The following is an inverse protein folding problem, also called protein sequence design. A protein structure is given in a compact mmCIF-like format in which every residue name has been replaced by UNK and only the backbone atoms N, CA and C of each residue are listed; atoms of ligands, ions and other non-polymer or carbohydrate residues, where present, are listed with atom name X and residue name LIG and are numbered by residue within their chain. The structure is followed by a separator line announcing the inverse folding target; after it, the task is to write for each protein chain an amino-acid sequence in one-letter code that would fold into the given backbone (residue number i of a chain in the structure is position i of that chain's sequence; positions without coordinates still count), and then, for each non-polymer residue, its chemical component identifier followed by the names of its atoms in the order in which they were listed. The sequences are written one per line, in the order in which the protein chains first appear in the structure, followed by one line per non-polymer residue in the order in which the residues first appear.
data_IF_900737320615
#
_entry.id   IF_900737320615
#
_cell.length_a   1.000
_cell.length_b   1.000
_cell.length_c   1.000
_cell.angle_alpha   90.00
_cell.angle_beta   90.00
_cell.angle_gamma   90.00
#
_symmetry.space_group_name_H-M   'P 1'
#
loop_
_entity.id
_entity.type
_entity.pdbx_description
1 polymer ?
#
# COMPACT_ATOMS: atom_id res chain seq x y z
N UNK A 1 -2.99 17.01 62.27
CA UNK A 1 -2.09 17.03 61.37
C UNK A 1 -2.87 16.00 60.06
N UNK A 2 -3.77 16.60 59.35
CA UNK A 2 -4.24 16.09 57.84
C UNK A 2 -3.18 15.24 56.64
N UNK A 3 -3.30 14.15 56.80
CA UNK A 3 -1.83 13.90 55.62
C UNK A 3 -2.77 13.95 54.27
N UNK A 4 -2.75 14.17 53.69
CA UNK A 4 -3.55 14.32 52.10
C UNK A 4 -2.84 13.11 51.33
N UNK A 5 -2.85 12.19 51.30
CA UNK A 5 -2.27 10.81 49.93
C UNK A 5 -3.48 11.20 48.88
N UNK A 6 -1.93 11.90 47.76
CA UNK A 6 -2.38 12.47 46.61
C UNK A 6 -2.31 11.01 45.55
N UNK A 7 -3.12 10.85 45.42
CA UNK A 7 -3.39 9.78 43.97
C UNK A 7 -2.50 9.88 42.91
N UNK A 8 -1.40 9.62 42.91
CA UNK A 8 -0.59 10.08 41.45
C UNK A 8 -1.27 8.84 40.39
N UNK A 9 -2.70 9.65 39.74
CA UNK A 9 -2.90 8.85 38.51
C UNK A 9 -1.70 8.27 37.12
N UNK A 10 -0.91 7.20 37.20
CA UNK A 10 0.28 6.84 36.69
C UNK A 10 -0.95 6.72 34.99
N UNK A 11 -0.33 8.12 34.24
CA UNK A 11 -1.08 7.87 32.72
C UNK A 11 -0.04 6.93 32.36
N UNK A 12 -0.52 5.40 32.03
CA UNK A 12 0.21 4.56 31.66
C UNK A 12 -0.36 5.02 29.98
N UNK A 13 0.32 5.54 29.15
CA UNK A 13 0.43 5.77 27.84
C UNK A 13 0.76 4.85 26.76
N UNK A 14 -0.75 3.95 26.99
CA UNK A 14 -0.61 2.97 26.25
C UNK A 14 -0.77 3.27 24.52
N UNK A 15 0.52 3.19 23.92
CA UNK A 15 0.97 3.14 22.92
C UNK A 15 0.23 2.01 22.45
N UNK A 16 -0.79 2.05 21.68
CA UNK A 16 -0.69 0.75 20.58
C UNK A 16 0.44 0.22 20.46
N UNK A 17 0.73 -1.17 20.29
CA UNK A 17 1.65 -1.60 19.57
C UNK A 17 1.27 -1.96 18.43
N UNK A 18 2.27 -2.26 17.65
CA UNK A 18 1.83 -2.87 16.28
C UNK A 18 1.57 -1.46 15.64
N UNK A 19 2.19 -0.42 15.08
CA UNK A 19 2.51 -0.10 13.79
C UNK A 19 3.93 0.50 13.71
N UNK A 20 4.93 0.44 12.48
CA UNK A 20 6.42 0.57 12.48
C UNK A 20 6.01 1.60 12.05
N UNK A 21 5.18 2.49 11.56
CA UNK A 21 4.31 3.59 10.46
C UNK A 21 3.33 3.89 10.13
N UNK A 22 2.81 4.27 8.60
CA UNK A 22 1.67 4.84 8.50
C UNK A 22 1.70 4.93 6.82
N UNK A 23 0.60 3.99 6.17
CA UNK A 23 0.41 4.08 4.62
C UNK A 23 -0.80 4.93 4.44
N UNK A 24 -1.50 5.40 3.75
CA UNK A 24 -2.35 5.69 3.06
C UNK A 24 -3.38 4.62 1.96
N UNK A 25 -4.00 3.68 2.01
CA UNK A 25 -4.41 2.79 1.37
C UNK A 25 -5.77 3.15 0.87
N UNK A 26 -5.76 3.29 -0.72
CA UNK A 26 -6.84 3.82 -1.51
C UNK A 26 -7.12 2.37 -2.45
N UNK A 27 -8.76 2.46 -2.66
CA UNK A 27 -9.54 1.75 -3.27
C UNK A 27 -9.05 2.63 -4.94
N UNK A 28 -8.84 2.13 -5.89
CA UNK A 28 -8.05 2.37 -7.54
C UNK A 28 -9.66 3.45 -7.59
N UNK A 29 -9.48 4.55 -7.96
CA UNK A 29 -10.37 4.95 -8.53
C UNK A 29 -10.17 5.30 -10.23
N UNK A 30 -10.98 4.86 -10.73
CA UNK A 30 -10.81 5.25 -12.51
C UNK A 30 -11.14 6.49 -13.06
N UNK A 31 -10.63 7.31 -13.33
CA UNK A 31 -10.95 8.71 -13.56
C UNK A 31 -11.06 8.73 -15.02
N UNK A 32 -11.14 7.83 -15.91
CA UNK A 32 -11.47 7.18 -17.62
C UNK A 32 -12.36 5.95 -17.28
N UNK A 33 -13.47 6.05 -18.03
CA UNK A 33 -14.39 5.20 -18.32
C UNK A 33 -14.16 3.93 -19.33
N UNK A 34 -12.34 3.53 -19.27
CA UNK A 34 -12.30 2.69 -20.09
C UNK A 34 -12.77 0.91 -19.86
N UNK A 35 -13.52 0.54 -20.52
CA UNK A 35 -14.50 -0.62 -20.59
C UNK A 35 -13.77 -1.82 -20.10
N UNK A 36 -12.66 -2.06 -20.30
CA UNK A 36 -11.85 -3.34 -20.12
C UNK A 36 -11.67 -3.86 -18.49
N UNK A 37 -11.32 -2.64 -17.56
CA UNK A 37 -11.46 -3.01 -16.50
C UNK A 37 -12.84 -2.41 -15.31
N UNK A 38 -14.21 -2.58 -16.16
CA UNK A 38 -15.14 -2.09 -15.19
C UNK A 38 -16.09 -3.11 -14.83
N UNK A 39 -15.54 -3.34 -13.81
CA UNK A 39 -16.62 -4.23 -12.66
C UNK A 39 -16.63 -4.09 -11.38
N UNK A 40 -15.66 -2.94 -10.40
CA UNK A 40 -15.33 -2.60 -9.28
C UNK A 40 -16.34 -2.36 -8.46
N UNK A 41 -17.41 -1.53 -9.31
CA UNK A 41 -18.79 -0.84 -8.33
C UNK A 41 -19.73 -1.55 -8.31
N UNK A 42 -19.88 -3.06 -8.05
CA UNK A 42 -20.90 -3.53 -8.24
C UNK A 42 -21.10 -4.26 -6.66
N UNK A 43 -19.98 -4.01 -5.68
CA UNK A 43 -19.92 -5.01 -4.71
C UNK A 43 -20.02 -4.19 -3.39
N UNK A 44 -20.44 -2.80 -3.45
CA UNK A 44 -20.92 -2.11 -1.72
C UNK A 44 -18.71 -2.01 -1.09
N UNK A 45 -18.88 -1.64 0.11
CA UNK A 45 -17.97 -1.44 0.69
C UNK A 45 -17.10 -2.74 0.83
N UNK A 46 -15.93 -2.96 1.08
CA UNK A 46 -15.30 -3.75 1.02
C UNK A 46 -13.86 -3.87 2.62
N UNK A 47 -14.48 -4.96 3.08
CA UNK A 47 -13.45 -4.73 4.43
C UNK A 47 -12.10 -5.44 4.05
N UNK A 48 -10.91 -4.70 4.13
CA UNK A 48 -9.32 -5.18 3.84
C UNK A 48 -9.02 -5.40 5.55
N UNK A 49 -8.61 -6.82 5.58
CA UNK A 49 -8.17 -7.13 6.94
C UNK A 49 -7.17 -6.46 7.40
N UNK A 50 -6.36 -6.92 8.83
CA UNK A 50 -5.22 -6.82 9.23
C UNK A 50 -4.74 -8.15 8.89
N UNK A 51 -3.10 -7.53 8.57
CA UNK A 51 -2.48 -8.69 7.93
C UNK A 51 -2.54 -8.72 6.59
N UNK A 52 -3.28 -8.23 5.63
CA UNK A 52 -2.77 -7.59 4.15
C UNK A 52 -1.77 -7.53 3.74
N UNK A 53 -0.50 -8.53 3.25
CA UNK A 53 0.92 -7.84 2.22
C UNK A 53 0.57 -7.27 1.47
N UNK A 54 1.21 -5.95 1.53
CA UNK A 54 1.47 -5.56 0.29
C UNK A 54 2.86 -5.24 -0.21
N UNK A 55 3.05 -5.80 -1.76
CA UNK A 55 4.30 -5.52 -2.44
C UNK A 55 4.82 -4.18 -3.05
N UNK A 56 6.41 -4.00 -3.27
CA UNK A 56 6.59 -2.77 -3.99
C UNK A 56 5.98 -2.80 -5.78
N UNK A 57 5.11 -2.19 -5.97
CA UNK A 57 4.33 -2.22 -7.10
C UNK A 57 5.11 -1.33 -8.33
N UNK A 58 5.98 -0.29 -8.36
CA UNK A 58 6.64 0.63 -9.04
C UNK A 58 6.68 1.86 -8.32
N UNK A 59 6.68 2.75 -8.94
CA UNK A 59 6.32 4.70 -9.25
C UNK A 59 5.13 4.98 -9.21
N UNK A 60 4.96 6.19 -8.12
CA UNK A 60 3.36 6.49 -8.24
C UNK A 60 4.34 8.15 -8.79
N UNK A 61 3.37 8.14 -9.80
CA UNK A 61 2.33 9.19 -10.40
C UNK A 61 1.54 10.43 -9.98
N UNK A 62 0.45 9.82 -9.52
CA UNK A 62 -0.81 10.35 -8.68
C UNK A 62 -0.78 9.95 -7.07
N UNK A 63 -2.05 10.20 -6.39
CA UNK A 63 -2.03 9.68 -5.47
C UNK A 63 -2.34 8.12 -5.05
N UNK A 64 -2.72 7.85 -4.00
CA UNK A 64 -2.95 6.34 -3.98
C UNK A 64 -3.97 6.15 -4.42
N UNK A 65 -4.97 6.82 -5.18
CA UNK A 65 -6.31 6.47 -5.25
C UNK A 65 -5.90 6.08 -7.01
N UNK A 66 -4.84 6.60 -7.74
CA UNK A 66 -4.68 6.71 -9.17
C UNK A 66 -3.37 6.66 -9.42
N UNK A 67 -2.31 5.78 -8.97
CA UNK A 67 -1.09 5.56 -8.39
C UNK A 67 -0.33 5.89 -10.10
N UNK A 68 -0.85 5.77 -11.11
CA UNK A 68 -0.30 5.80 -12.47
C UNK A 68 -0.68 7.00 -13.02
N UNK A 69 -2.01 7.58 -12.45
CA UNK A 69 -2.06 9.20 -13.01
C UNK A 69 -2.89 9.43 -14.30
N UNK A 70 -3.78 8.42 -14.33
CA UNK A 70 -4.43 7.87 -15.24
C UNK A 70 -4.94 9.11 -15.94
N UNK A 71 -5.46 9.92 -15.06
CA UNK A 71 -6.34 11.28 -15.39
C UNK A 71 -5.53 12.21 -16.76
N UNK A 72 -4.61 11.94 -16.60
CA UNK A 72 -3.17 12.51 -17.30
C UNK A 72 -2.30 11.42 -18.21
N UNK A 73 -2.78 10.22 -18.30
CA UNK A 73 -2.78 9.61 -19.30
C UNK A 73 -2.52 10.15 -20.68
N UNK A 74 -1.65 9.65 -22.24
CA UNK A 74 -1.93 9.78 -23.21
C UNK A 74 -2.63 9.03 -23.30
N UNK A 75 -3.53 9.40 -24.69
CA UNK A 75 -4.94 8.32 -25.32
C UNK A 75 -3.76 7.16 -25.97
N UNK A 76 -2.85 7.29 -26.51
CA UNK A 76 -1.74 6.83 -27.35
C UNK A 76 -1.01 5.39 -26.61
N UNK A 77 -0.81 5.62 -25.37
CA UNK A 77 -0.33 4.87 -24.43
C UNK A 77 1.23 5.53 -23.69
N UNK A 78 1.63 6.49 -24.90
CA UNK A 78 3.31 7.61 -24.81
C UNK A 78 2.92 8.65 -24.04
N UNK A 79 3.18 8.75 -22.44
CA UNK A 79 3.40 9.53 -21.80
C UNK A 79 2.46 10.37 -21.33
N UNK A 80 2.37 11.83 -20.48
CA UNK A 80 1.40 12.25 -19.89
C UNK A 80 0.77 13.95 -20.67
N UNK A 81 -0.25 14.29 -20.76
CA UNK A 81 -0.64 15.60 -20.78
C UNK A 81 -0.58 16.50 -19.70
N UNK A 82 -0.93 17.60 -20.00
CA UNK A 82 -1.65 19.05 -19.25
C UNK A 82 -0.72 18.56 -17.76
N UNK A 83 0.40 18.23 -18.14
CA UNK A 83 1.74 18.13 -16.87
C UNK A 83 2.30 19.07 -17.03
N UNK A 84 3.45 19.76 -16.05
CA UNK A 84 4.73 20.20 -16.16
C UNK A 84 5.82 19.68 -17.15
N UNK A 85 6.77 19.95 -17.68
CA UNK A 85 7.49 19.27 -19.03
C UNK A 85 9.04 19.11 -17.59
N UNK A 86 8.77 19.80 -16.56
CA UNK A 86 9.92 19.06 -15.18
C UNK A 86 9.16 17.77 -14.92
N UNK A 87 7.59 17.50 -14.78
CA UNK A 87 6.94 16.66 -14.07
C UNK A 87 7.17 15.34 -14.83
N UNK A 88 6.39 15.97 -16.25
CA UNK A 88 6.96 14.80 -17.18
C UNK A 88 8.57 13.93 -17.62
N UNK A 89 9.82 14.92 -17.07
CA UNK A 89 11.00 14.41 -17.31
C UNK A 89 10.99 13.44 -15.59
N UNK A 90 10.63 13.85 -14.87
CA UNK A 90 11.15 12.95 -13.18
C UNK A 90 9.77 11.91 -13.96
N UNK A 91 8.78 11.99 -14.05
CA UNK A 91 8.02 10.80 -14.00
C UNK A 91 8.67 9.49 -15.45
N UNK A 92 9.53 9.76 -16.52
CA UNK A 92 10.17 8.46 -17.18
C UNK A 92 11.33 8.59 -16.90
N UNK A 93 12.10 9.59 -15.83
CA UNK A 93 13.40 8.47 -15.16
C UNK A 93 12.60 7.28 -14.11
N UNK A 94 11.64 7.74 -13.31
CA UNK A 94 10.74 7.04 -13.00
C UNK A 94 10.99 5.40 -13.40
N UNK A 95 10.37 5.74 -14.51
CA UNK A 95 9.59 4.62 -15.46
C UNK A 95 10.84 3.80 -16.03
N UNK A 96 11.88 4.19 -16.22
CA UNK A 96 13.15 4.19 -16.81
C UNK A 96 13.92 3.11 -15.99
N UNK A 97 14.05 3.70 -14.34
CA UNK A 97 14.20 2.97 -13.09
C UNK A 97 13.23 1.56 -13.64
N UNK A 98 11.86 1.59 -12.68
CA UNK A 98 10.63 0.32 -13.02
C UNK A 98 10.85 -0.57 -13.96
N UNK A 99 11.10 -0.04 -15.36
CA UNK A 99 11.59 -0.59 -16.43
C UNK A 99 12.74 -2.32 -16.70
N UNK A 100 13.44 -1.39 -15.62
CA UNK A 100 15.24 -2.13 -15.60
C UNK A 100 15.66 -1.30 -17.04
N UNK A 101 15.67 -0.19 -17.26
CA UNK A 101 16.19 0.08 -18.59
C UNK A 101 17.91 1.27 -18.20
N UNK A 102 18.00 1.37 -16.99
CA UNK A 102 19.22 1.95 -16.14
C UNK A 102 19.60 0.74 -15.67
N UNK A 103 20.67 0.68 -15.76
CA UNK A 103 21.45 -0.12 -15.46
C UNK A 103 21.58 -1.25 -13.80
N UNK A 104 21.75 0.85 -13.40
CA UNK A 104 22.26 0.79 -11.95
C UNK A 104 20.92 0.90 -11.03
N UNK A 105 19.72 0.57 -11.72
CA UNK A 105 18.42 0.50 -10.90
C UNK A 105 18.32 -1.43 -10.26
N UNK A 106 17.96 -1.12 -9.13
CA UNK A 106 17.16 -2.27 -8.51
C UNK A 106 16.13 -2.32 -7.68
N UNK A 107 15.00 -2.89 -8.30
CA UNK A 107 14.03 -2.65 -7.77
C UNK A 107 13.72 -2.97 -6.34
N UNK A 108 13.25 -1.93 -4.99
CA UNK A 108 13.11 -2.34 -4.21
C UNK A 108 12.92 -3.22 -3.68
N UNK A 109 13.17 -4.12 -2.90
CA UNK A 109 12.78 -5.29 -2.23
C UNK A 109 11.99 -5.07 -1.01
N UNK A 110 10.95 -4.57 -1.16
CA UNK A 110 10.23 -3.66 -0.32
C UNK A 110 8.45 -4.62 0.22
N UNK A 111 8.35 -5.06 1.10
CA UNK A 111 7.15 -5.39 1.02
C UNK A 111 6.75 -4.66 2.75
N UNK A 112 4.96 -4.20 3.35
CA UNK A 112 4.47 -4.15 3.78
C UNK A 112 3.29 -4.69 4.19
N UNK A 113 2.86 -4.81 5.59
CA UNK A 113 2.04 -5.59 5.87
C UNK A 113 1.07 -4.70 7.05
N UNK A 114 -0.51 -4.76 6.60
CA UNK A 114 -1.59 -3.51 7.64
C UNK A 114 -1.47 -4.48 8.61
N UNK A 115 -1.72 -3.44 9.80
CA UNK A 115 -1.98 -3.72 11.38
C UNK A 115 -2.89 -3.87 11.79
N UNK A 116 -3.54 -3.10 11.15
CA UNK A 116 -5.40 -2.86 11.57
C UNK A 116 -5.94 -3.34 10.22
N UNK A 117 -7.29 -3.12 10.29
CA UNK A 117 -8.14 -3.89 9.76
C UNK A 117 -8.95 -2.68 9.25
N UNK A 118 -9.95 -2.21 7.83
CA UNK A 118 -10.40 -1.29 7.45
C UNK A 118 -11.19 -1.46 6.67
N UNK A 119 -12.67 -0.68 6.74
CA UNK A 119 -13.16 -1.25 5.50
C UNK A 119 -13.32 0.61 4.47
N UNK A 120 -13.05 0.05 3.24
CA UNK A 120 -13.09 1.38 2.04
C UNK A 120 -14.29 0.62 1.64
N UNK A 121 -15.08 2.08 0.42
CA UNK A 121 -16.04 2.66 0.42
C UNK A 121 -16.12 3.28 -1.09
N UNK A 122 -16.83 3.50 -2.10
CA UNK A 122 -16.83 5.21 -2.84
C UNK A 122 -16.88 6.23 -2.06
N UNK A 123 -17.70 6.35 -0.84
CA UNK A 123 -17.74 7.51 -0.31
C UNK A 123 -16.65 7.62 0.70
N UNK A 124 -15.91 6.43 1.06
CA UNK A 124 -14.85 6.73 1.52
C UNK A 124 -13.44 5.85 1.27
N UNK A 125 -13.04 6.33 -0.24
CA UNK A 125 -11.98 5.58 -1.11
C UNK A 125 -10.72 5.25 -0.49
N UNK A 126 -10.32 6.30 0.84
CA UNK A 126 -8.84 6.13 1.21
C UNK A 126 -8.99 5.55 2.38
N UNK A 127 -8.13 5.52 3.38
CA UNK A 127 -7.79 5.35 5.07
C UNK A 127 -6.40 5.98 4.84
N UNK A 128 -6.10 6.29 6.24
CA UNK A 128 -4.62 6.20 6.75
C UNK A 128 -4.46 4.91 8.02
N UNK A 129 -3.80 3.80 7.49
CA UNK A 129 -3.41 3.16 9.05
C UNK A 129 -2.42 2.58 9.00
N UNK A 130 -1.76 1.73 10.55
CA UNK A 130 -0.68 1.30 10.61
C UNK A 130 -0.32 0.48 9.80
N UNK A 131 0.85 0.02 9.66
CA UNK A 131 1.87 -0.64 8.85
C UNK A 131 3.15 -1.16 9.17
N UNK A 132 3.87 -2.15 8.93
CA UNK A 132 4.85 -2.60 9.21
C UNK A 132 5.77 -3.32 8.08
N UNK A 133 7.05 -3.41 8.00
CA UNK A 133 7.65 -3.69 6.91
C UNK A 133 7.48 -5.36 6.92
N UNK A 134 7.49 -5.58 5.78
CA UNK A 134 7.39 -7.35 6.02
C UNK A 134 8.68 -8.15 4.77
N UNK A 135 9.43 -8.69 5.77
CA UNK A 135 10.44 -9.09 5.23
C UNK A 135 10.52 -11.12 4.89
N UNK A 136 10.94 -11.55 4.15
CA UNK A 136 10.88 -12.85 3.25
C UNK A 136 11.51 -13.08 2.57
N UNK A 137 12.61 -14.15 2.82
CA UNK A 137 14.01 -14.81 2.26
C UNK A 137 12.78 -15.26 0.59
N UNK A 138 11.71 -15.56 0.70
CA UNK A 138 10.82 -16.68 -0.18
C UNK A 138 10.44 -15.60 -1.29
N UNK A 139 10.26 -14.69 -0.61
CA UNK A 139 9.62 -13.28 -1.56
C UNK A 139 10.83 -12.08 -2.14
N UNK A 140 11.70 -12.57 -1.33
CA UNK A 140 12.85 -11.67 -1.84
C UNK A 140 12.66 -9.81 -1.29
N UNK A 141 11.70 -9.92 -0.16
CA UNK A 141 11.48 -8.60 0.57
C UNK A 141 12.56 -8.59 1.63
N UNK A 142 13.20 -7.46 1.72
CA UNK A 142 14.36 -7.39 2.69
C UNK A 142 14.76 -5.93 2.74
N UNK A 143 13.86 -4.71 2.88
CA UNK A 143 13.85 -3.81 3.03
C UNK A 143 13.03 -3.92 4.61
N UNK A 144 13.89 -3.51 5.64
CA UNK A 144 13.47 -3.57 7.27
C UNK A 144 12.64 -2.11 7.39
N UNK A 145 13.48 -1.23 6.60
CA UNK A 145 12.53 0.33 7.11
C UNK A 145 12.59 0.62 5.33
N UNK A 146 11.54 1.46 5.52
CA UNK A 146 10.52 2.03 4.23
C UNK A 146 10.60 3.04 4.47
N UNK A 147 11.39 4.45 3.64
CA UNK A 147 11.03 5.68 3.80
C UNK A 147 9.55 6.50 3.50
N UNK A 148 9.13 7.26 3.96
CA UNK A 148 8.12 7.93 3.40
C UNK A 148 8.27 8.78 2.08
N UNK A 149 8.14 7.89 1.17
CA UNK A 149 8.35 8.28 -0.26
C UNK A 149 6.55 8.24 -1.03
N UNK A 150 6.48 8.93 -1.10
CA UNK A 150 4.72 9.55 -1.68
C UNK A 150 4.96 8.99 -3.83
N UNK A 151 6.53 8.27 -3.92
CA UNK A 151 6.61 8.29 -5.60
C UNK A 151 6.80 6.48 -5.41
N UNK A 152 6.41 6.25 -4.12
CA UNK A 152 6.55 4.49 -4.12
C UNK A 152 5.29 3.89 -3.83
N UNK A 153 4.83 2.97 -4.44
CA UNK A 153 3.18 2.87 -4.53
C UNK A 153 3.37 1.10 -4.36
N UNK A 154 2.61 0.65 -3.47
CA UNK A 154 2.12 -0.96 -3.10
C UNK A 154 1.17 -1.37 -3.43
N UNK A 155 1.52 -3.06 -3.98
CA UNK A 155 -0.36 -3.41 -4.48
C UNK A 155 -0.39 -4.82 -3.15
N UNK A 156 -1.68 -5.13 -3.02
CA UNK A 156 -1.72 -6.16 -2.41
C UNK A 156 -1.30 -7.40 -3.01
N UNK A 157 -0.80 -8.55 -2.22
CA UNK A 157 0.14 -9.55 -2.65
C UNK A 157 -0.25 -10.87 -2.10
N UNK A 158 -0.92 -10.68 -1.26
CA UNK A 158 -1.67 -11.90 -0.22
C UNK A 158 -2.19 -11.12 1.24
N UNK A 159 -2.32 -12.53 2.02
CA UNK A 159 -2.87 -12.27 3.42
C UNK A 159 -1.92 -12.95 4.27
N UNK A 160 -1.42 -12.40 5.53
CA UNK A 160 -0.65 -12.93 6.55
C UNK A 160 -1.11 -13.61 7.49
N UNK A 161 -1.28 -14.87 7.62
CA UNK A 161 -2.19 -15.45 9.09
C UNK A 161 -1.10 -16.12 9.75
N UNK A 162 -0.86 -15.79 11.44
CA UNK A 162 0.17 -16.15 11.89
C UNK A 162 1.57 -15.79 10.97
N UNK A 163 2.68 -16.43 10.47
CA UNK A 163 3.77 -16.03 10.51
C UNK A 163 4.46 -16.50 8.73
N UNK A 164 2.72 -16.96 8.23
CA UNK A 164 2.60 -17.52 6.66
C UNK A 164 2.13 -16.40 5.80
N UNK A 165 2.21 -16.46 4.30
CA UNK A 165 1.59 -15.51 3.33
C UNK A 165 0.79 -16.79 2.76
N UNK A 166 -0.60 -16.20 2.35
CA UNK A 166 -1.28 -16.65 1.62
C UNK A 166 -1.92 -16.03 0.47
N UNK A 167 -0.84 -16.08 -0.77
CA UNK A 167 -0.87 -14.93 -1.57
C UNK A 167 -2.09 -15.59 -2.79
N UNK A 168 -2.90 -16.38 -2.31
CA UNK A 168 -3.98 -16.88 -3.16
C UNK A 168 -5.49 -16.01 -3.09
N UNK A 169 -5.85 -15.51 -4.30
CA UNK A 169 -7.21 -15.20 -4.15
C UNK A 169 -8.40 -15.33 -5.18
N UNK A 170 -8.96 -16.87 -4.49
CA UNK A 170 -9.54 -17.91 -5.54
C UNK A 170 -11.02 -17.57 -5.36
N UNK A 171 -11.63 -16.65 -3.92
CA UNK A 171 -12.95 -16.59 -4.45
C UNK A 171 -13.22 -15.53 -4.58
N UNK A 172 -14.01 -15.40 -6.54
CA UNK A 172 -14.77 -13.93 -6.46
C UNK A 172 -15.83 -13.80 -5.78
N UNK A 173 -16.40 -14.23 -4.75
CA UNK A 173 -17.41 -13.65 -4.56
C UNK A 173 -17.37 -12.80 -3.26
N UNK A 174 -15.98 -13.20 -2.40
CA UNK A 174 -15.27 -11.92 -1.22
C UNK A 174 -15.12 -10.40 -2.03
N UNK A 175 -15.44 -9.37 -1.45
CA UNK A 175 -15.07 -8.38 -2.17
C UNK A 175 -13.69 -8.01 -2.28
N UNK A 176 -13.02 -8.12 -0.76
CA UNK A 176 -11.67 -8.13 -0.94
C UNK A 176 -10.80 -8.89 -1.84
N UNK A 177 -10.62 -9.77 -2.06
CA UNK A 177 -10.07 -11.27 -2.48
C UNK A 177 -10.37 -10.66 -4.04
N UNK A 178 -11.11 -10.46 -4.26
CA UNK A 178 -12.07 -10.02 -5.67
C UNK A 178 -10.77 -8.28 -6.39
N UNK A 179 -11.10 -7.98 -5.54
CA UNK A 179 -10.47 -6.50 -5.68
C UNK A 179 -8.83 -6.70 -5.82
N UNK A 180 -8.49 -7.20 -4.46
CA UNK A 180 -7.27 -7.36 -4.65
C UNK A 180 -6.09 -8.20 -5.84
N UNK A 181 -6.90 -9.42 -6.48
CA UNK A 181 -6.86 -9.84 -7.32
C UNK A 181 -6.67 -8.65 -8.89
N UNK A 182 -7.68 -8.07 -8.57
CA UNK A 182 -7.68 -7.31 -9.91
C UNK A 182 -6.78 -5.57 -9.75
N UNK A 183 -5.99 -5.79 -8.71
CA UNK A 183 -5.46 -4.66 -8.59
C UNK A 183 -6.10 -3.34 -7.74
N UNK A 184 -6.80 -3.63 -7.63
CA UNK A 184 -7.89 -2.17 -6.91
C UNK A 184 -7.10 -1.60 -5.75
N UNK A 185 -6.39 -2.23 -5.16
CA UNK A 185 -6.00 -1.50 -3.77
C UNK A 185 -4.76 -1.10 -3.47
N UNK A 186 -4.32 0.11 -3.69
CA UNK A 186 -2.88 0.84 -3.59
C UNK A 186 -2.76 1.34 -2.87
N UNK A 187 -0.82 1.24 -1.89
CA UNK A 187 -0.62 2.12 -0.92
C UNK A 187 0.50 3.00 -1.41
N UNK A 188 0.38 4.26 -0.52
CA UNK A 188 1.67 4.98 -0.27
C UNK A 188 2.08 5.20 1.05
N UNK A 189 2.80 5.77 1.14
CA UNK A 189 3.92 5.68 2.49
C UNK A 189 3.75 7.32 2.94
N UNK A 190 2.80 7.39 4.01
CA UNK A 190 2.92 8.34 4.57
C UNK A 190 3.65 9.21 5.74
N UNK A 191 3.85 7.95 6.72
CA UNK A 191 4.90 7.97 7.58
C UNK A 191 5.77 7.20 7.18
N UNK A 192 7.55 7.22 7.89
CA UNK A 192 8.31 5.91 7.41
C UNK A 192 8.01 4.95 8.37
N UNK A 193 8.52 3.87 7.64
CA UNK A 193 7.61 2.71 8.86
C UNK A 193 9.40 2.10 9.40
N UNK A 194 9.61 1.83 10.43
CA UNK A 194 10.84 1.74 10.92
C UNK A 194 10.42 0.22 11.84
N UNK A 195 9.83 -0.26 11.76
CA UNK A 195 9.73 -1.85 12.00
C UNK A 195 9.06 -2.86 11.30
N UNK A 196 9.96 -3.95 11.34
CA UNK A 196 9.31 -5.01 10.57
C UNK A 196 8.93 -6.27 11.53
N UNK A 197 8.43 -6.99 10.47
CA UNK A 197 8.46 -8.44 10.82
C UNK A 197 9.00 -9.53 9.85
N UNK A 198 9.52 -10.94 9.82
CA UNK A 198 10.05 -11.44 8.98
C UNK A 198 9.06 -12.86 9.04
N UNK A 199 8.07 -13.36 7.65
CA UNK A 199 7.31 -14.34 7.39
C UNK A 199 8.89 -15.59 7.88
N UNK A 200 7.98 -16.60 7.82
CA UNK A 200 9.05 -17.91 8.27
C UNK A 200 9.04 -18.67 6.79
N UNK A 201 9.98 -19.23 6.05
CA UNK A 201 10.33 -19.77 4.72
C UNK A 201 9.98 -21.07 5.66
N UNK A 202 8.86 -21.40 3.91
CA UNK A 202 8.32 -22.61 3.81
C UNK A 202 8.93 -23.49 3.84
N UNK A 203 9.20 -24.74 4.93
CA UNK A 203 9.86 -26.04 4.57
C UNK A 203 8.57 -27.06 4.28
#
# INVERSE_FOLDING_TARGET
MAAYIGLACAFLSARPAWAGGEIELCLQQHAVENAFVQDSPARGPIHVPAGTALSYAGHAFGPASDPLDRAHAAPDGDGWRNIPPAEEARRRQLQMEDIGGDGDYHRPQAALMTTTAVTLSHAHPCARIGATALLSDDWTWTMDTIPARPDMYFQVYGTVTGDQLDPTFNNDADPFQWTAAHGGLNAIVTQTIDQSLTLRSGG
#
